data_IF_852757203190
#
_entry.id   IF_852757203190
#
_cell.length_a   1.000
_cell.length_b   1.000
_cell.length_c   1.000
_cell.angle_alpha   90.00
_cell.angle_beta   90.00
_cell.angle_gamma   90.00
#
_symmetry.space_group_name_H-M   'P 1'
#
loop_
_entity.id
_entity.type
_entity.pdbx_description
1 polymer ?
#
# COMPACT_ATOMS: atom_id res chain seq x y z
N UNK A 1 -1.46 -23.91 33.65
CA UNK A 1 -1.44 -22.76 33.10
C UNK A 1 -1.88 -23.04 31.70
N UNK A 2 -3.19 -21.93 31.56
CA UNK A 2 -4.25 -21.78 30.54
C UNK A 2 -3.15 -21.28 29.60
N UNK A 3 -2.53 -22.06 28.54
CA UNK A 3 -2.12 -21.20 27.11
C UNK A 3 -3.98 -20.81 26.34
N UNK A 4 -4.16 -19.42 26.54
CA UNK A 4 -4.89 -18.67 25.84
C UNK A 4 -4.39 -18.82 24.26
N UNK A 5 -5.16 -19.81 23.59
CA UNK A 5 -5.08 -19.67 22.58
C UNK A 5 -5.26 -18.78 21.59
N UNK A 6 -4.46 -17.99 21.77
CA UNK A 6 -4.38 -16.30 20.89
C UNK A 6 -5.31 -16.83 19.37
N UNK A 7 -6.14 -16.53 19.02
CA UNK A 7 -6.68 -15.84 17.87
C UNK A 7 -5.72 -16.20 16.99
N UNK A 8 -5.71 -16.80 15.39
CA UNK A 8 -4.74 -16.24 14.37
C UNK A 8 -4.59 -14.92 13.99
N UNK A 9 -3.68 -14.48 14.26
CA UNK A 9 -3.37 -13.07 13.62
C UNK A 9 -3.53 -13.00 12.14
N UNK A 10 -4.82 -12.60 12.25
CA UNK A 10 -5.08 -11.55 10.30
C UNK A 10 -3.57 -11.17 10.04
N UNK A 11 -3.60 -11.11 9.03
CA UNK A 11 -2.88 -11.03 7.93
C UNK A 11 -3.17 -10.37 6.32
N UNK A 12 -1.99 -9.00 6.32
CA UNK A 12 -2.49 -8.12 4.98
C UNK A 12 -0.96 -8.29 4.25
N UNK A 13 -1.10 -8.77 3.16
CA UNK A 13 -0.31 -8.64 1.73
C UNK A 13 -0.41 -7.14 1.13
N UNK A 14 0.60 -6.50 1.59
CA UNK A 14 -0.02 -4.98 1.12
C UNK A 14 1.40 -4.96 -0.79
N UNK A 15 1.02 -4.80 -1.93
CA UNK A 15 1.83 -5.20 -2.71
C UNK A 15 1.64 -4.04 -4.15
N UNK A 16 2.87 -3.04 -3.93
CA UNK A 16 3.08 -1.84 -4.46
C UNK A 16 4.28 -1.42 -5.53
N UNK A 17 4.25 -0.39 -6.01
CA UNK A 17 5.25 -0.39 -7.34
C UNK A 17 6.70 0.04 -6.61
N UNK A 18 6.59 1.16 -5.75
CA UNK A 18 7.66 2.31 -5.55
C UNK A 18 7.82 2.53 -3.85
N UNK A 19 9.12 2.68 -3.22
CA UNK A 19 9.03 2.89 -1.73
C UNK A 19 7.93 4.75 -1.82
N UNK A 20 7.39 5.08 -0.65
CA UNK A 20 6.26 5.63 -0.49
C UNK A 20 4.61 5.74 -0.54
N UNK A 21 4.55 4.57 -1.94
CA UNK A 21 3.04 4.17 -2.13
C UNK A 21 2.81 3.89 -0.30
N UNK A 22 3.20 2.59 0.03
CA UNK A 22 2.35 2.47 1.00
C UNK A 22 1.87 3.65 2.65
N UNK A 23 2.74 4.81 1.90
CA UNK A 23 2.66 5.71 3.02
C UNK A 23 1.40 6.54 2.78
N UNK A 24 2.07 7.34 1.49
CA UNK A 24 1.46 8.45 0.84
C UNK A 24 -0.46 8.17 0.54
N UNK A 25 -0.58 6.80 0.35
CA UNK A 25 -2.33 6.51 -0.25
C UNK A 25 -2.83 5.90 0.86
N UNK A 26 -1.99 4.71 1.68
CA UNK A 26 -2.74 3.86 2.81
C UNK A 26 -2.20 3.94 3.77
N UNK A 27 -1.46 4.96 4.60
CA UNK A 27 -0.27 4.90 5.73
C UNK A 27 -0.65 4.92 7.06
N UNK A 28 -2.13 5.38 6.82
CA UNK A 28 -3.13 5.84 8.49
C UNK A 28 -3.62 4.29 8.34
N UNK A 29 -4.51 3.78 7.39
CA UNK A 29 -4.80 2.25 6.94
C UNK A 29 -3.91 0.95 7.58
N UNK A 30 -2.81 1.05 7.68
CA UNK A 30 -1.52 0.34 7.54
C UNK A 30 -1.25 0.32 9.22
N UNK A 31 -0.91 1.77 9.74
CA UNK A 31 -0.74 2.18 11.18
C UNK A 31 -1.96 1.44 11.94
N UNK A 32 -3.33 1.71 11.45
CA UNK A 32 -4.45 1.44 12.33
C UNK A 32 -4.48 -0.02 12.80
N UNK A 33 -4.24 -0.61 11.35
CA UNK A 33 -3.99 -2.40 11.42
C UNK A 33 -2.90 -3.36 12.04
N UNK A 34 -1.78 -2.72 11.82
CA UNK A 34 -0.72 -2.81 12.92
C UNK A 34 -0.96 -2.36 14.38
N UNK A 35 -1.69 -1.64 14.59
CA UNK A 35 -2.06 -1.27 16.07
C UNK A 35 -3.62 -2.26 16.48
N UNK A 36 -4.08 -2.76 15.69
CA UNK A 36 -5.04 -3.70 15.95
C UNK A 36 -4.27 -5.22 16.12
N UNK A 37 -3.37 -5.69 15.75
CA UNK A 37 -2.40 -6.80 15.53
C UNK A 37 -2.55 -7.70 14.73
N UNK A 38 -2.34 -6.68 13.41
CA UNK A 38 -2.88 -7.33 11.81
C UNK A 38 -0.99 -7.64 11.73
N UNK A 39 -1.02 -8.87 11.26
CA UNK A 39 0.22 -9.10 10.56
C UNK A 39 0.80 -8.41 8.98
N UNK A 40 0.82 -7.04 8.82
CA UNK A 40 1.39 -6.60 7.23
C UNK A 40 2.65 -6.98 6.66
N UNK A 41 2.56 -7.58 5.64
CA UNK A 41 3.93 -7.70 4.65
C UNK A 41 3.38 -6.85 3.28
N UNK A 42 4.68 -6.27 3.28
CA UNK A 42 4.95 -5.55 2.12
C UNK A 42 5.87 -5.90 0.99
N UNK A 43 5.18 -5.64 -0.47
CA UNK A 43 5.73 -5.98 -1.57
C UNK A 43 6.27 -4.51 -1.98
N UNK A 44 7.59 -4.20 -2.51
CA UNK A 44 7.69 -2.96 -3.52
C UNK A 44 8.43 -3.67 -4.44
N UNK A 45 7.63 -3.81 -5.80
CA UNK A 45 8.26 -3.91 -6.79
C UNK A 45 9.43 -3.35 -7.34
N UNK A 46 10.07 -2.14 -7.09
CA UNK A 46 11.55 -1.08 -7.27
C UNK A 46 11.81 -1.04 -6.51
N UNK A 47 12.82 -0.14 -6.18
CA UNK A 47 13.98 0.61 -4.97
C UNK A 47 13.11 2.63 -5.42
N UNK A 48 12.43 2.35 -6.83
CA UNK A 48 12.26 4.12 -7.24
C UNK A 48 13.80 4.77 -7.53
N UNK A 49 14.50 3.92 -8.11
CA UNK A 49 15.95 4.66 -8.46
C UNK A 49 15.59 5.86 -9.65
N UNK A 50 14.37 5.80 -10.29
CA UNK A 50 14.27 6.78 -11.05
C UNK A 50 13.11 8.16 -11.02
N UNK A 51 12.83 8.02 -9.57
CA UNK A 51 12.36 9.59 -8.45
C UNK A 51 12.85 10.17 -9.16
N UNK A 52 11.86 11.44 -9.53
CA UNK A 52 12.57 13.35 -9.90
C UNK A 52 12.82 13.80 -8.56
N UNK A 53 12.60 13.32 -7.20
CA UNK A 53 13.07 14.18 -6.40
C UNK A 53 14.14 13.63 -5.66
N UNK A 54 15.03 14.42 -5.54
CA UNK A 54 16.28 14.15 -4.92
C UNK A 54 16.93 14.72 -3.44
N UNK A 55 15.99 15.21 -2.84
CA UNK A 55 16.41 15.63 -1.60
C UNK A 55 15.47 17.41 -2.22
N UNK A 56 16.20 18.11 -0.89
CA UNK A 56 15.73 19.38 -1.02
C UNK A 56 16.80 20.45 0.20
N UNK A 57 18.33 21.00 -0.20
CA UNK A 57 18.85 21.25 -1.81
C UNK A 57 19.24 19.56 -1.95
N UNK A 58 19.22 18.52 -2.93
CA UNK A 58 19.66 18.03 -3.76
C UNK A 58 20.94 17.43 -3.71
N UNK A 59 20.53 16.25 -2.39
CA UNK A 59 21.85 15.44 -1.66
C UNK A 59 21.90 14.20 -2.50
N UNK A 60 20.97 13.72 -3.48
CA UNK A 60 21.30 11.85 -3.49
C UNK A 60 21.07 12.27 -5.29
N UNK A 61 21.76 11.25 -5.67
CA UNK A 61 21.93 10.99 -7.32
C UNK A 61 21.42 9.62 -8.10
N UNK A 62 21.16 9.37 -8.74
CA UNK A 62 20.15 7.82 -9.16
C UNK A 62 21.23 6.92 -9.18
N UNK A 63 22.51 6.76 -8.92
CA UNK A 63 23.66 5.61 -8.57
C UNK A 63 22.92 5.81 -6.54
N UNK A 64 22.52 6.46 -5.70
CA UNK A 64 22.87 6.36 -4.45
C UNK A 64 21.21 6.20 -3.73
N UNK A 65 20.30 6.99 -5.02
CA UNK A 65 18.88 6.38 -4.80
C UNK A 65 18.21 5.12 -4.54
N UNK A 66 18.69 4.10 -4.94
CA UNK A 66 18.04 3.09 -4.58
C UNK A 66 17.95 2.70 -3.27
N UNK A 67 19.22 2.98 -2.55
CA UNK A 67 19.99 2.43 -1.33
C UNK A 67 19.21 3.34 -0.13
N UNK A 68 19.15 4.53 -0.65
CA UNK A 68 18.42 5.83 0.72
C UNK A 68 17.14 5.56 0.34
N UNK A 69 16.15 5.62 -0.44
CA UNK A 69 14.81 4.94 -0.82
C UNK A 69 14.52 3.78 0.18
N UNK A 70 15.42 2.57 -0.48
CA UNK A 70 15.12 1.32 0.23
C UNK A 70 15.25 1.95 2.11
N UNK A 71 16.34 2.55 2.35
CA UNK A 71 16.54 2.76 3.64
C UNK A 71 15.35 3.72 4.54
N UNK A 72 14.69 4.87 3.57
CA UNK A 72 13.88 5.63 4.05
C UNK A 72 12.71 4.57 4.47
N UNK A 73 12.16 3.80 3.29
CA UNK A 73 10.82 2.66 3.40
C UNK A 73 11.50 2.04 4.42
N UNK A 74 12.22 1.28 4.89
CA UNK A 74 12.48 0.72 6.15
C UNK A 74 12.03 1.13 7.24
N UNK A 75 12.30 2.27 7.56
CA UNK A 75 11.75 3.26 8.73
C UNK A 75 10.03 3.79 8.12
N UNK A 76 9.97 3.84 7.10
CA UNK A 76 8.42 4.25 6.95
C UNK A 76 7.60 2.83 7.22
N UNK A 77 8.51 1.77 7.42
CA UNK A 77 7.58 0.23 7.74
C UNK A 77 7.91 0.31 9.09
N UNK A 78 8.69 0.36 9.87
CA UNK A 78 8.92 0.15 11.24
C UNK A 78 8.03 1.12 12.35
N UNK A 79 7.57 2.99 11.32
CA UNK A 79 6.72 3.76 11.64
C UNK A 79 5.37 3.46 11.52
N UNK A 80 4.87 2.52 10.45
CA UNK A 80 3.53 1.99 10.37
C UNK A 80 3.22 0.88 10.82
N UNK A 81 4.38 0.05 11.77
CA UNK A 81 4.22 -1.06 12.30
C UNK A 81 4.53 -2.37 11.26
N UNK A 82 4.42 -2.13 9.80
CA UNK A 82 4.56 -3.13 9.05
C UNK A 82 5.75 -4.16 9.15
N UNK A 83 6.05 -5.62 9.18
CA UNK A 83 6.98 -6.09 9.62
C UNK A 83 7.76 -6.77 8.99
N UNK A 84 6.77 -7.25 7.90
CA UNK A 84 7.87 -8.24 6.89
C UNK A 84 7.81 -6.95 5.45
N UNK A 85 9.40 -6.94 4.88
CA UNK A 85 9.38 -5.79 3.42
C UNK A 85 10.28 -6.56 2.86
N UNK A 86 9.77 -7.03 1.57
CA UNK A 86 10.50 -7.49 0.20
C UNK A 86 10.38 -6.53 -0.89
N UNK A 87 12.01 -6.69 -1.55
CA UNK A 87 11.88 -6.40 -2.80
C UNK A 87 11.63 -7.30 -4.11
N UNK A 88 10.87 -7.10 -5.29
CA UNK A 88 11.01 -7.93 -6.46
C UNK A 88 12.61 -7.52 -7.24
N UNK A 89 13.17 -5.94 -6.95
CA UNK A 89 14.32 -5.59 -7.64
C UNK A 89 13.99 -5.53 -9.08
N UNK A 90 13.00 -5.46 -9.29
CA UNK A 90 12.48 -4.66 -10.93
C UNK A 90 12.69 -3.20 -11.02
N UNK A 91 13.53 -3.01 -11.93
CA UNK A 91 14.13 -1.29 -12.21
C UNK A 91 12.60 -0.61 -12.31
N UNK A 92 12.54 0.52 -11.46
CA UNK A 92 11.63 1.56 -11.96
C UNK A 92 11.34 2.28 -12.82
N UNK A 93 10.43 2.05 -13.16
CA UNK A 93 9.72 2.61 -14.70
C UNK A 93 9.70 1.07 -15.65
N UNK A 94 10.03 0.34 -15.12
CA UNK A 94 10.08 -0.84 -16.35
C UNK A 94 9.00 -2.19 -15.83
N UNK A 95 8.18 -2.26 -14.64
CA UNK A 95 7.38 -3.27 -14.21
C UNK A 95 6.89 -3.50 -15.26
N UNK A 96 5.86 -2.57 -16.33
CA UNK A 96 5.28 -3.10 -17.62
C UNK A 96 6.32 -3.91 -18.34
N UNK A 97 7.26 -4.03 -18.42
CA UNK A 97 8.11 -4.43 -19.71
C UNK A 97 9.05 -5.85 -18.69
N UNK A 98 8.45 -5.85 -17.69
CA UNK A 98 9.61 -7.55 -17.56
C UNK A 98 8.66 -8.61 -17.72
N UNK A 99 8.88 -10.36 -17.79
CA UNK A 99 8.30 -11.10 -17.96
C UNK A 99 7.01 -10.98 -17.03
N UNK A 100 5.79 -11.10 -17.48
CA UNK A 100 4.38 -10.77 -16.71
C UNK A 100 4.24 -12.06 -16.00
N UNK A 101 4.39 -13.10 -16.85
CA UNK A 101 4.42 -14.84 -16.17
C UNK A 101 5.05 -14.78 -14.85
N UNK A 102 6.63 -14.90 -14.99
CA UNK A 102 7.19 -14.61 -13.69
C UNK A 102 6.88 -13.70 -12.50
N UNK A 103 6.66 -12.33 -12.99
CA UNK A 103 6.09 -11.05 -11.93
C UNK A 103 5.04 -11.93 -11.24
N UNK A 104 4.02 -12.27 -12.24
CA UNK A 104 2.65 -13.24 -11.50
C UNK A 104 2.73 -13.93 -10.64
N UNK A 105 3.83 -14.46 -10.97
CA UNK A 105 4.47 -16.14 -10.30
C UNK A 105 5.17 -15.87 -9.27
N UNK A 106 6.04 -14.88 -9.17
CA UNK A 106 6.66 -14.27 -7.51
C UNK A 106 5.45 -13.51 -6.56
N UNK A 107 4.30 -12.96 -7.50
CA UNK A 107 2.97 -12.17 -6.52
C UNK A 107 2.24 -13.67 -5.79
N UNK A 108 2.01 -14.97 -6.69
CA UNK A 108 1.30 -16.18 -5.98
C UNK A 108 2.12 -16.69 -4.96
N UNK A 109 3.26 -16.44 -5.47
CA UNK A 109 4.61 -17.47 -4.58
C UNK A 109 3.97 -16.36 -2.71
N UNK A 110 4.31 -15.29 -3.45
CA UNK A 110 3.91 -14.11 -1.66
C UNK A 110 2.26 -14.65 -1.11
N UNK A 111 1.88 -14.72 -2.15
CA UNK A 111 0.23 -15.11 -1.54
C UNK A 111 0.37 -16.38 -0.66
N UNK A 112 0.93 -17.49 -1.56
CA UNK A 112 1.08 -18.42 -0.40
C UNK A 112 1.81 -18.56 0.93
N UNK A 113 3.03 -17.83 0.50
CA UNK A 113 3.84 -17.86 1.28
C UNK A 113 3.13 -17.14 2.74
N UNK A 114 2.40 -16.01 2.80
CA UNK A 114 1.77 -14.85 3.67
C UNK A 114 0.57 -15.80 4.00
N UNK A 115 -0.64 -16.09 3.02
CA UNK A 115 -1.82 -16.81 3.35
C UNK A 115 -2.50 -15.71 4.71
N UNK A 116 -2.65 -14.75 2.94
CA UNK A 116 -3.15 -13.39 3.67
C UNK A 116 -4.74 -13.12 3.56
N UNK A 117 -5.58 -12.71 5.14
CA UNK A 117 -6.88 -12.61 4.88
C UNK A 117 -7.38 -10.85 4.13
N UNK A 118 -5.97 -10.38 3.59
CA UNK A 118 -6.48 -9.14 2.80
C UNK A 118 -5.25 -8.70 2.08
N UNK A 119 -5.20 -8.68 0.97
CA UNK A 119 -4.90 -8.19 -0.87
C UNK A 119 -4.96 -6.69 -0.89
N UNK A 120 -3.70 -5.74 -0.68
CA UNK A 120 -4.00 -4.32 -1.27
C UNK A 120 -3.08 -3.74 -2.16
N UNK A 121 -3.40 -3.57 -3.37
CA UNK A 121 -2.73 -3.20 -4.80
C UNK A 121 -3.53 -1.50 -5.31
N UNK A 122 -2.93 -1.77 -6.55
CA UNK A 122 -3.38 -0.50 -7.20
C UNK A 122 -4.28 -1.22 -8.41
N UNK A 123 -5.38 -0.76 -8.51
CA UNK A 123 -6.12 -0.64 -9.68
C UNK A 123 -5.07 -0.94 -11.09
N UNK A 124 -5.86 -1.79 -11.69
CA UNK A 124 -5.13 -2.00 -13.21
C UNK A 124 -4.80 -1.11 -14.16
N UNK A 125 -5.54 -0.46 -14.28
CA UNK A 125 -5.91 0.78 -15.12
C UNK A 125 -6.18 2.00 -15.09
N UNK A 126 -6.37 2.23 -13.21
CA UNK A 126 -6.35 3.62 -12.34
C UNK A 126 -5.52 4.04 -11.59
N UNK A 127 -4.38 3.14 -11.92
CA UNK A 127 -2.89 3.26 -10.79
C UNK A 127 -2.44 4.59 -10.82
N UNK A 128 -2.64 5.48 -12.06
CA UNK A 128 -2.06 6.74 -12.15
C UNK A 128 -0.52 6.80 -12.62
N UNK A 129 0.06 5.63 -12.32
CA UNK A 129 1.54 5.23 -13.15
C UNK A 129 1.45 4.12 -13.55
N UNK A 130 2.40 4.07 -15.03
CA UNK A 130 2.36 2.83 -15.65
C UNK A 130 2.92 1.64 -14.92
N UNK A 131 3.51 2.07 -14.16
CA UNK A 131 4.07 0.88 -13.20
C UNK A 131 3.37 0.26 -12.12
N UNK A 132 2.27 1.30 -11.67
CA UNK A 132 0.97 1.00 -10.58
C UNK A 132 0.13 0.18 -11.57
N UNK A 133 -0.53 0.46 -12.64
CA UNK A 133 -0.87 -0.16 -13.37
C UNK A 133 -0.67 -1.87 -13.88
N UNK A 134 0.67 -1.78 -14.15
CA UNK A 134 1.19 -3.04 -14.21
C UNK A 134 1.39 -4.33 -12.84
N UNK A 135 1.87 -3.31 -11.84
CA UNK A 135 1.91 -4.33 -10.42
C UNK A 135 0.37 -4.59 -10.12
N UNK A 136 -0.90 -3.74 -10.09
CA UNK A 136 -1.97 -3.99 -9.82
C UNK A 136 -2.23 -4.94 -10.80
N UNK A 137 -2.16 -5.15 -11.87
CA UNK A 137 -2.52 -6.22 -13.27
C UNK A 137 -2.17 -7.56 -12.77
N UNK A 138 -0.87 -7.30 -12.44
CA UNK A 138 0.30 -8.64 -12.03
C UNK A 138 -0.60 -9.37 -10.53
N UNK A 139 -0.75 -8.45 -9.90
CA UNK A 139 -1.01 -9.21 -8.41
C UNK A 139 -2.49 -9.49 -8.36
N UNK A 140 -3.78 -9.00 -9.44
CA UNK A 140 -4.99 -9.40 -10.13
C UNK A 140 -4.95 -10.84 -10.01
N UNK A 141 -4.03 -11.12 -11.40
CA UNK A 141 -3.61 -12.24 -12.06
C UNK A 141 -3.54 -13.32 -10.87
N UNK A 142 -2.19 -13.13 -10.24
CA UNK A 142 -1.87 -13.90 -9.17
C UNK A 142 -3.03 -14.06 -8.41
N UNK A 143 -3.80 -13.36 -7.49
CA UNK A 143 -4.68 -13.86 -6.93
C UNK A 143 -6.33 -14.47 -7.21
N UNK A 144 -6.67 -14.30 -8.86
CA UNK A 144 -7.11 -15.39 -9.35
C UNK A 144 -6.54 -16.47 -9.59
N UNK A 145 -5.34 -16.70 -9.95
CA UNK A 145 -4.52 -17.81 -10.00
C UNK A 145 -4.53 -18.66 -8.91
N UNK A 146 -3.93 -18.28 -7.61
CA UNK A 146 -4.22 -19.05 -6.54
C UNK A 146 -5.34 -19.19 -6.23
N UNK A 147 -6.83 -19.17 -6.29
CA UNK A 147 -7.75 -19.39 -5.90
C UNK A 147 -7.86 -19.07 -4.74
N UNK A 148 -7.03 -18.19 -3.99
CA UNK A 148 -6.90 -17.59 -2.76
C UNK A 148 -8.44 -17.19 -1.78
N UNK A 149 -8.50 -17.14 -0.59
CA UNK A 149 -10.27 -17.02 -0.11
C UNK A 149 -9.82 -15.76 0.49
N UNK A 150 -8.86 -15.13 0.70
CA UNK A 150 -8.82 -13.61 1.05
C UNK A 150 -9.69 -12.66 -0.04
N UNK A 151 -9.44 -11.61 0.75
CA UNK A 151 -10.56 -10.27 -0.40
C UNK A 151 -9.32 -9.82 -0.86
N UNK A 152 -9.42 -9.39 -2.27
CA UNK A 152 -8.91 -8.49 -2.58
C UNK A 152 -9.13 -6.64 -3.32
N UNK A 153 -8.39 -5.76 -2.68
CA UNK A 153 -8.93 -4.20 -2.75
C UNK A 153 -8.00 -4.03 -3.35
N UNK A 154 -8.18 -2.69 -4.42
CA UNK A 154 -7.54 -1.69 -4.93
C UNK A 154 -7.46 -0.41 -4.27
N UNK A 155 -6.25 0.24 -3.75
CA UNK A 155 -6.14 1.71 -4.01
C UNK A 155 -6.85 2.41 -4.02
N UNK A 156 -7.90 3.89 -3.74
CA UNK A 156 -8.48 4.78 -4.37
C UNK A 156 -7.71 5.75 -4.03
N UNK A 157 -7.97 7.15 -4.36
CA UNK A 157 -7.73 8.51 -4.50
C UNK A 157 -8.33 9.05 -5.87
N UNK A 158 -8.47 10.33 -5.61
CA UNK A 158 -9.05 11.26 -6.19
C UNK A 158 -10.68 11.11 -6.77
N UNK A 159 -10.55 11.46 -7.85
CA UNK A 159 -12.46 11.39 -8.29
C UNK A 159 -12.61 9.69 -8.26
N UNK A 160 -12.24 8.90 -8.24
CA UNK A 160 -12.79 7.75 -8.15
C UNK A 160 -13.73 7.14 -7.01
N UNK A 161 -12.73 8.07 -5.78
CA UNK A 161 -14.02 8.19 -4.09
C UNK A 161 -15.17 8.77 -4.53
N UNK A 162 -15.11 10.29 -5.68
CA UNK A 162 -16.43 10.87 -5.92
C UNK A 162 -17.11 10.31 -6.13
N UNK A 163 -16.57 9.37 -7.57
CA UNK A 163 -17.11 9.15 -9.08
C UNK A 163 -17.09 7.74 -9.06
N UNK A 164 -17.34 7.09 -8.03
CA UNK A 164 -16.85 5.29 -8.49
C UNK A 164 -17.34 4.89 -10.11
N UNK A 165 -19.00 5.58 -10.40
CA UNK A 165 -19.84 4.54 -11.45
C UNK A 165 -19.17 5.19 -12.93
N UNK A 166 -18.12 6.34 -12.56
CA UNK A 166 -17.42 6.52 -14.18
C UNK A 166 -16.84 5.61 -14.23
N UNK A 167 -15.89 4.57 -13.67
CA UNK A 167 -15.25 3.56 -13.19
C UNK A 167 -15.56 2.35 -13.08
N UNK A 168 -16.84 2.43 -13.61
CA UNK A 168 -17.86 0.79 -13.74
C UNK A 168 -17.87 0.17 -12.01
N UNK A 169 -17.53 0.84 -11.14
CA UNK A 169 -18.34 0.54 -9.60
C UNK A 169 -19.45 1.06 -8.88
N UNK A 170 -19.97 0.89 -8.00
CA UNK A 170 -20.92 1.30 -7.19
C UNK A 170 -20.59 1.84 -5.93
N UNK A 171 -21.46 2.76 -5.23
CA UNK A 171 -20.88 3.36 -4.10
C UNK A 171 -20.88 1.99 -3.46
N UNK A 172 -21.28 0.98 -3.14
CA UNK A 172 -21.41 -0.43 -2.09
C UNK A 172 -20.13 -0.86 -2.48
N UNK A 173 -18.98 -0.78 -3.70
CA UNK A 173 -17.58 -1.43 -4.09
C UNK A 173 -16.83 -0.48 -3.02
N UNK A 174 -17.05 0.61 -2.75
CA UNK A 174 -16.61 2.10 -1.65
C UNK A 174 -15.95 1.27 -0.22
N UNK A 175 -14.70 0.99 0.02
CA UNK A 175 -14.99 0.84 1.79
C UNK A 175 -14.29 2.25 2.00
N UNK A 176 -14.17 2.68 3.08
CA UNK A 176 -13.80 4.00 3.72
C UNK A 176 -13.35 3.40 5.19
N UNK A 177 -12.18 3.68 5.30
CA UNK A 177 -11.36 3.27 6.75
C UNK A 177 -10.96 5.08 7.61
N UNK A 178 -11.53 4.71 8.47
CA UNK A 178 -11.23 5.84 8.99
C UNK A 178 -9.81 5.62 9.97
N UNK A 179 -9.03 7.02 9.62
CA UNK A 179 -8.04 6.45 10.03
C UNK A 179 -7.15 7.65 10.64
N UNK A 180 -8.37 8.23 11.27
CA UNK A 180 -8.20 9.50 12.12
C UNK A 180 -7.34 9.52 13.46
N UNK A 181 -7.13 8.69 13.92
CA UNK A 181 -6.58 8.15 15.51
C UNK A 181 -5.20 8.00 14.87
N UNK A 182 -4.90 7.92 13.54
CA UNK A 182 -3.52 7.56 13.05
C UNK A 182 -2.62 8.34 12.02
N UNK A 183 -3.28 9.50 12.42
CA UNK A 183 -2.51 10.27 11.03
C UNK A 183 -1.34 10.97 11.54
N UNK A 184 -0.82 10.95 12.99
CA UNK A 184 0.44 11.18 13.30
C UNK A 184 1.27 10.04 13.05
N UNK A 185 1.10 9.08 13.09
CA UNK A 185 2.26 7.56 12.45
C UNK A 185 1.92 7.93 10.97
N UNK A 186 1.29 8.24 10.09
CA UNK A 186 1.02 8.47 8.73
C UNK A 186 2.04 9.63 8.53
N UNK A 187 2.08 11.17 9.06
CA UNK A 187 2.33 11.93 9.03
C UNK A 187 4.50 11.95 9.58
N UNK A 188 4.22 10.71 10.32
CA UNK A 188 5.77 10.53 10.47
C UNK A 188 6.39 9.59 9.36
N UNK A 189 5.60 8.81 9.12
CA UNK A 189 6.20 8.18 7.99
C UNK A 189 6.89 8.60 6.39
N UNK A 190 5.41 9.79 6.20
CA UNK A 190 5.82 10.68 5.16
C UNK A 190 6.95 11.46 5.29
N UNK A 191 7.36 11.85 6.68
CA UNK A 191 8.77 12.15 6.87
C UNK A 191 10.15 11.10 6.38
N UNK A 192 10.01 10.00 7.13
CA UNK A 192 10.78 8.79 7.01
C UNK A 192 11.25 9.31 5.17
N UNK A 193 10.52 9.37 4.26
CA UNK A 193 10.64 9.12 2.97
C UNK A 193 11.06 10.44 2.61
N UNK A 194 12.47 11.10 3.38
CA UNK A 194 12.72 12.55 3.35
C UNK A 194 13.01 13.06 1.74
N UNK A 195 13.86 12.36 1.08
CA UNK A 195 14.34 12.73 -0.21
C UNK A 195 12.86 12.58 -1.36
N UNK A 196 11.78 12.29 -0.79
CA UNK A 196 10.80 12.59 -1.65
C UNK A 196 9.95 13.46 -1.08
N UNK A 197 9.78 13.85 0.18
CA UNK A 197 8.76 14.63 0.92
C UNK A 197 9.34 16.28 1.20
N UNK A 198 10.91 16.57 1.24
CA UNK A 198 11.33 17.93 1.24
C UNK A 198 10.77 18.80 0.54
N UNK A 199 10.23 18.67 -0.80
CA UNK A 199 10.15 19.59 -1.45
C UNK A 199 8.93 20.39 -1.21
N UNK A 200 7.78 19.49 0.17
CA UNK A 200 6.97 19.39 -0.19
C UNK A 200 6.28 20.44 1.82
N UNK A 201 7.28 21.32 1.47
CA UNK A 201 7.22 22.54 2.85
C UNK A 201 5.99 22.16 4.09
N UNK A 202 4.43 21.98 3.62
CA UNK A 202 3.49 21.19 3.91
C UNK A 202 3.91 20.31 5.26
N UNK A 203 4.72 19.28 4.51
CA UNK A 203 5.11 17.98 5.41
C UNK A 203 5.94 18.17 6.88
N UNK A 204 6.46 19.94 6.52
CA UNK A 204 7.29 19.43 7.28
C UNK A 204 7.03 21.02 8.40
N UNK A 205 6.16 21.57 8.31
CA UNK A 205 5.76 22.52 9.49
C UNK A 205 5.30 22.06 10.54
N UNK A 206 4.90 22.73 11.71
CA UNK A 206 4.24 22.69 12.78
C UNK A 206 3.15 20.87 12.85
N UNK A 207 3.27 19.98 13.48
CA UNK A 207 2.19 19.26 13.11
C UNK A 207 1.54 19.00 12.96
N UNK A 208 0.56 20.47 13.90
CA UNK A 208 -0.89 20.25 13.62
C UNK A 208 -1.83 20.98 12.39
N UNK A 209 -0.62 21.74 11.73
CA UNK A 209 -0.56 22.16 10.26
C UNK A 209 -0.48 21.39 9.17
N UNK A 210 0.65 20.43 9.75
CA UNK A 210 0.94 19.12 8.57
C UNK A 210 -0.39 18.32 8.46
N UNK A 211 -0.43 17.92 9.74
CA UNK A 211 -2.04 16.94 10.28
C UNK A 211 -3.12 17.25 9.63
N UNK A 212 -3.42 18.55 9.31
CA UNK A 212 -4.97 19.02 8.93
C UNK A 212 -4.54 19.34 7.61
N UNK A 213 -3.66 18.89 6.62
CA UNK A 213 -3.54 18.29 5.31
C UNK A 213 -4.51 17.13 5.10
N UNK A 214 -4.42 16.25 5.96
CA UNK A 214 -4.67 14.92 5.31
C UNK A 214 -6.40 14.97 5.59
N UNK A 215 -7.03 13.74 4.76
CA UNK A 215 -8.02 13.35 5.52
C UNK A 215 -8.44 12.29 6.33
N UNK A 216 -9.22 12.29 7.28
CA UNK A 216 -9.93 11.51 8.13
C UNK A 216 -9.76 10.14 7.30
N UNK A 217 -9.96 9.60 6.26
CA UNK A 217 -10.51 8.71 5.63
C UNK A 217 -9.85 8.07 4.49
N UNK A 218 -8.97 6.73 4.06
CA UNK A 218 -9.03 6.67 3.31
C UNK A 218 -9.53 5.34 2.61
N UNK A 219 -9.63 5.40 1.03
CA UNK A 219 -10.70 4.60 0.66
C UNK A 219 -10.14 3.45 -0.48
N UNK A 220 -11.01 2.79 -0.53
CA UNK A 220 -10.47 1.40 -1.19
C UNK A 220 -11.70 0.65 -1.76
N UNK A 221 -11.37 0.23 -3.41
CA UNK A 221 -12.16 0.02 -4.17
C UNK A 221 -12.30 -1.93 -3.90
N UNK A 222 -13.07 -2.53 -3.72
CA UNK A 222 -13.60 -4.50 -3.56
C UNK A 222 -13.12 -4.63 -5.71
N UNK A 223 -12.10 -5.42 -5.08
CA UNK A 223 -11.08 -5.86 -6.18
C UNK A 223 -11.75 -7.08 -6.84
N UNK A 224 -12.64 -7.92 -5.72
CA UNK A 224 -13.45 -9.25 -6.26
C UNK A 224 -15.03 -8.97 -6.07
N UNK A 225 -15.59 -9.51 -6.79
CA UNK A 225 -17.08 -9.06 -6.98
C UNK A 225 -17.57 -10.11 -5.66
N UNK A 226 -17.09 -11.07 -5.04
CA UNK A 226 -17.30 -11.87 -4.11
C UNK A 226 -17.39 -11.80 -2.58
N UNK A 227 -17.34 -10.00 -2.23
CA UNK A 227 -16.99 -9.74 -0.79
C UNK A 227 -18.66 -9.24 -0.82
N UNK A 228 -19.53 -10.41 -0.59
CA UNK A 228 -20.88 -10.36 -0.38
C UNK A 228 -21.33 -9.82 1.62
N UNK A 229 -21.99 -8.91 1.53
CA UNK A 229 -22.22 -8.82 2.96
C UNK A 229 -21.14 -7.29 3.81
N UNK A 230 -19.95 -7.54 3.36
CA UNK A 230 -19.11 -6.57 4.11
C UNK A 230 -19.36 -5.21 4.60
N UNK A 231 -18.83 -4.46 5.99
CA UNK A 231 -19.27 -3.18 6.14
C UNK A 231 -18.20 -2.40 5.35
N UNK A 232 -18.66 -1.28 5.53
CA UNK A 232 -17.65 -0.20 4.33
C UNK A 232 -16.49 0.41 5.20
N UNK A 233 -16.52 -0.08 6.76
CA UNK A 233 -15.71 0.77 7.12
C UNK A 233 -14.95 -0.14 7.71
N UNK A 234 -14.48 -1.57 7.44
CA UNK A 234 -13.25 -2.87 6.67
C UNK A 234 -13.22 -3.47 6.00
N UNK A 235 -11.91 -3.84 6.08
CA UNK A 235 -11.02 -4.52 4.77
C UNK A 235 -11.37 -5.60 5.27
N UNK A 236 -11.60 -6.33 6.79
CA UNK A 236 -11.79 -7.99 6.94
C UNK A 236 -12.67 -8.08 7.15
N UNK A 237 -13.09 -9.26 6.50
CA UNK A 237 -14.36 -9.97 6.94
C UNK A 237 -14.82 -10.45 8.39
N UNK A 238 -15.60 -9.68 8.66
CA UNK A 238 -16.36 -10.50 9.99
C UNK A 238 -16.77 -11.88 9.35
N UNK A 239 -16.38 -13.16 9.78
CA UNK A 239 -16.28 -14.76 9.94
C UNK A 239 -17.46 -14.78 10.78
#
# INVERSE_FOLDING_TARGET
MNELHKAPSKKLLAVFAHPDDETFICGGTLAKYASEGVEITLVSATRGEMGRRMGNPPYINRETMPAIREMELRRACDTLGIRHLTFFDIRDKTVEFVDQNRLIGSIADMIHEVDPDVVLTFHEKLGGHPDHCAIGKATTAAFKQTEHKGSLYFISFGDMMKQPERYGYTPKDVVEIDVQAHLEAKLAAFRDHRCQTEIDEWVWEEDQKALARFGSYEYFLKGSPEVVGQQRSDLFLVK
#
